data_IF_616127196151
#
_entry.id   IF_616127196151
#
_cell.length_a   1.000
_cell.length_b   1.000
_cell.length_c   1.000
_cell.angle_alpha   90.00
_cell.angle_beta   90.00
_cell.angle_gamma   90.00
#
_symmetry.space_group_name_H-M   'P 1'
#
loop_
_entity.id
_entity.type
_entity.pdbx_description
1 polymer ?
#
# COMPACT_ATOMS: atom_id res chain seq x y z
N UNK A 1 0.40 -19.58 -10.01
CA UNK A 1 -0.70 -19.79 -8.93
C UNK A 1 -2.16 -19.30 -9.89
N UNK A 2 -3.21 -19.77 -9.77
CA UNK A 2 -4.61 -19.95 -10.93
C UNK A 2 -4.88 -18.76 -10.34
N UNK A 3 -4.83 -18.77 -8.63
CA UNK A 3 -5.84 -17.34 -7.97
C UNK A 3 -4.57 -16.88 -7.08
N UNK A 4 -4.81 -15.27 -6.89
CA UNK A 4 -3.75 -14.37 -6.03
C UNK A 4 -4.93 -14.40 -4.58
N UNK A 5 -3.84 -13.73 -3.57
CA UNK A 5 -4.63 -13.82 -2.10
C UNK A 5 -5.16 -12.23 -1.68
N UNK A 6 -6.16 -12.25 -1.42
CA UNK A 6 -6.98 -11.21 -0.73
C UNK A 6 -6.32 -10.66 0.24
N UNK A 7 -5.59 -9.12 0.86
CA UNK A 7 -5.84 -8.77 2.03
C UNK A 7 -5.71 -7.88 2.33
N UNK A 8 -5.87 -7.10 3.73
CA UNK A 8 -5.60 -6.06 3.82
C UNK A 8 -4.16 -5.07 4.26
N UNK A 9 -4.46 -3.72 4.13
CA UNK A 9 -3.24 -3.27 4.34
C UNK A 9 -3.21 -2.82 5.95
N UNK A 10 -3.23 -3.29 6.91
CA UNK A 10 -2.80 -2.73 8.67
C UNK A 10 -2.87 -0.72 8.42
N UNK A 11 -2.09 -0.30 7.96
CA UNK A 11 -2.80 1.17 7.73
C UNK A 11 -3.87 1.76 8.28
N UNK A 12 -5.15 1.41 7.29
CA UNK A 12 -6.27 1.59 7.85
C UNK A 12 -7.14 1.03 9.15
N UNK A 13 -6.13 -0.25 9.42
CA UNK A 13 -6.60 -0.66 11.22
C UNK A 13 -5.51 -0.16 12.51
N UNK A 14 -4.58 0.87 12.15
CA UNK A 14 -3.79 1.33 13.30
C UNK A 14 -4.80 1.67 14.46
N UNK A 15 -5.81 2.56 13.98
CA UNK A 15 -6.63 3.28 15.05
C UNK A 15 -7.34 1.71 15.82
N UNK A 16 -7.47 0.77 15.48
CA UNK A 16 -8.09 -0.84 15.78
C UNK A 16 -7.11 -1.33 16.53
N UNK A 17 -5.89 -1.58 15.65
CA UNK A 17 -4.73 -2.59 16.83
C UNK A 17 -4.02 -1.57 18.26
N UNK A 18 -4.33 -0.07 18.11
CA UNK A 18 -4.29 0.63 19.39
C UNK A 18 -5.58 0.69 20.35
N UNK A 19 -6.29 0.39 19.75
CA UNK A 19 -7.93 0.16 20.93
C UNK A 19 -8.06 -1.48 21.27
N UNK A 20 -7.78 -2.50 20.22
CA UNK A 20 -7.98 -3.61 20.57
C UNK A 20 -6.80 -4.67 20.68
N UNK A 21 -5.23 -3.96 20.25
CA UNK A 21 -4.06 -4.76 20.06
C UNK A 21 -4.43 -5.20 18.44
N UNK A 22 -3.33 -5.87 18.53
CA UNK A 22 -2.87 -6.71 17.31
C UNK A 22 -3.85 -7.83 16.78
N UNK A 23 -3.59 -8.88 18.00
CA UNK A 23 -4.00 -10.11 18.08
C UNK A 23 -5.94 -10.01 17.50
N UNK A 24 -6.23 -9.28 18.54
CA UNK A 24 -8.23 -9.32 18.24
C UNK A 24 -8.37 -8.27 17.33
N UNK A 25 -7.36 -7.59 16.70
CA UNK A 25 -7.73 -7.17 15.01
C UNK A 25 -7.50 -8.14 14.00
N UNK A 26 -6.57 -8.66 13.98
CA UNK A 26 -6.31 -10.02 12.91
C UNK A 26 -7.30 -11.29 13.07
N UNK A 27 -7.46 -11.43 14.33
CA UNK A 27 -9.27 -12.01 14.45
C UNK A 27 -9.93 -11.38 13.46
N UNK A 28 -10.61 -10.25 13.67
CA UNK A 28 -11.81 -9.50 13.05
C UNK A 28 -11.42 -9.36 11.27
N UNK A 29 -10.27 -9.08 11.23
CA UNK A 29 -9.86 -9.00 9.36
C UNK A 29 -9.85 -10.68 8.59
N UNK A 30 -10.05 -12.16 9.79
CA UNK A 30 -10.08 -13.47 9.64
C UNK A 30 -11.38 -13.29 9.39
N UNK A 31 -12.38 -13.13 10.44
CA UNK A 31 -13.80 -13.62 10.20
C UNK A 31 -14.43 -12.66 9.14
N UNK A 32 -13.62 -11.70 8.61
CA UNK A 32 -14.39 -10.83 7.54
C UNK A 32 -13.80 -11.97 5.95
N UNK A 33 -13.04 -12.99 5.98
CA UNK A 33 -12.72 -13.63 5.07
C UNK A 33 -11.19 -13.20 4.98
N UNK A 34 -10.96 -11.97 5.03
CA UNK A 34 -9.42 -11.84 4.75
C UNK A 34 -8.38 -12.66 5.16
N UNK A 35 -7.47 -13.11 4.18
CA UNK A 35 -5.81 -14.39 4.64
C UNK A 35 -4.81 -13.77 4.77
N UNK A 36 -4.73 -12.66 4.19
CA UNK A 36 -3.47 -11.89 4.42
C UNK A 36 -3.56 -10.31 4.90
N UNK A 37 -2.68 -10.06 5.64
CA UNK A 37 -1.83 -8.72 5.68
C UNK A 37 -0.73 -8.14 5.34
N UNK A 38 -0.81 -6.66 4.86
CA UNK A 38 0.38 -5.99 5.52
C UNK A 38 0.91 -5.16 6.43
N UNK A 39 1.33 -5.22 7.39
CA UNK A 39 1.64 -4.51 8.39
C UNK A 39 2.26 -2.96 8.14
N UNK A 40 1.68 -2.16 8.02
CA UNK A 40 2.23 -0.56 7.97
C UNK A 40 1.32 0.03 9.17
N UNK A 41 2.23 1.18 9.73
CA UNK A 41 1.88 1.90 10.61
C UNK A 41 1.32 1.52 11.50
N UNK A 42 2.08 0.09 11.88
CA UNK A 42 2.33 -0.54 13.51
C UNK A 42 3.42 -0.74 14.01
N UNK A 43 3.57 -0.20 14.70
CA UNK A 43 5.16 -0.54 15.28
C UNK A 43 5.64 -2.07 15.61
N UNK A 44 6.77 -2.08 15.34
CA UNK A 44 6.80 -3.70 15.27
C UNK A 44 8.15 -3.69 16.69
N UNK A 45 6.91 -3.59 17.55
CA UNK A 45 7.95 -4.17 19.10
C UNK A 45 7.83 -4.92 18.94
N UNK A 46 8.56 -5.92 20.26
CA UNK A 46 8.85 -7.38 20.45
C UNK A 46 6.94 -7.78 20.63
N UNK A 47 6.28 -7.24 21.31
CA UNK A 47 4.64 -7.64 21.92
C UNK A 47 4.42 -7.40 20.51
N UNK A 48 4.04 -6.75 19.62
CA UNK A 48 3.47 -6.70 18.28
C UNK A 48 3.95 -7.80 17.29
N UNK A 49 5.32 -7.97 17.16
CA UNK A 49 5.63 -9.27 16.63
C UNK A 49 5.07 -10.16 17.03
N UNK A 50 5.37 -10.47 18.56
CA UNK A 50 4.72 -11.53 19.02
C UNK A 50 3.50 -12.45 18.42
N UNK A 51 2.55 -11.04 18.68
CA UNK A 51 0.96 -11.04 18.32
C UNK A 51 0.89 -11.18 16.86
N UNK A 52 1.50 -10.65 16.54
CA UNK A 52 0.93 -10.93 14.54
C UNK A 52 1.83 -12.30 14.75
N UNK A 53 2.84 -12.72 15.06
CA UNK A 53 3.16 -14.26 14.51
C UNK A 53 2.13 -15.09 15.23
N UNK A 54 1.31 -14.98 16.38
CA UNK A 54 0.51 -15.61 17.32
C UNK A 54 -0.78 -15.71 16.70
N UNK A 55 -1.45 -14.64 16.26
CA UNK A 55 -2.28 -14.08 15.17
C UNK A 55 -2.40 -15.23 13.81
N UNK A 56 -0.93 -15.23 13.42
CA UNK A 56 -1.14 -15.68 12.10
C UNK A 56 -1.79 -17.14 12.41
N UNK A 57 -0.61 -17.93 13.31
CA UNK A 57 -0.66 -19.41 13.96
C UNK A 57 -2.46 -19.54 13.82
N UNK A 58 -3.13 -18.95 15.11
CA UNK A 58 -4.15 -18.79 15.41
C UNK A 58 -5.22 -19.38 14.47
N UNK A 59 -5.18 -18.09 13.35
CA UNK A 59 -6.13 -17.64 12.55
C UNK A 59 -6.14 -18.31 10.86
N UNK A 60 -4.64 -18.12 10.35
CA UNK A 60 -4.34 -18.35 8.99
C UNK A 60 -4.32 -17.26 8.82
N UNK A 61 -4.13 -16.36 9.23
CA UNK A 61 -3.63 -14.64 7.95
C UNK A 61 -2.22 -14.68 7.75
N UNK A 62 -1.72 -14.86 6.97
CA UNK A 62 -0.53 -14.65 6.30
C UNK A 62 0.20 -13.18 6.47
N UNK A 63 0.94 -13.03 7.08
CA UNK A 63 1.94 -11.82 6.84
C UNK A 63 2.33 -11.88 5.35
N UNK A 64 1.56 -10.68 4.71
CA UNK A 64 2.03 -10.69 3.20
C UNK A 64 3.48 -9.79 2.83
N UNK A 65 3.44 -8.59 3.68
CA UNK A 65 4.06 -7.50 3.68
C UNK A 65 4.54 -7.17 5.16
N UNK A 66 5.98 -6.08 4.95
CA UNK A 66 6.29 -5.26 6.18
C UNK A 66 6.19 -4.33 5.51
N UNK A 67 6.27 -2.86 6.32
CA UNK A 67 6.91 -1.91 5.59
C UNK A 67 7.64 -1.67 6.61
N UNK A 68 9.09 -0.79 5.68
CA UNK A 68 10.29 -0.54 6.15
C UNK A 68 10.82 1.34 5.49
N UNK A 69 10.81 2.22 5.75
CA UNK A 69 11.40 3.15 5.10
C UNK A 69 12.70 2.64 5.13
N UNK A 70 13.57 3.34 3.85
CA UNK A 70 14.96 2.78 3.79
C UNK A 70 15.55 4.02 4.87
N UNK A 71 14.99 5.34 4.52
CA UNK A 71 15.71 6.35 5.81
C UNK A 71 14.61 7.00 6.58
N UNK A 72 14.85 8.31 7.81
CA UNK A 72 13.90 8.69 8.36
C UNK A 72 13.19 9.53 7.31
N UNK A 73 11.63 9.48 7.25
CA UNK A 73 10.61 10.14 6.58
C UNK A 73 11.21 12.18 6.51
N UNK A 74 11.51 12.62 7.46
CA UNK A 74 12.12 13.47 7.88
C UNK A 74 13.35 13.53 8.75
N UNK A 75 14.71 14.30 8.11
CA UNK A 75 15.68 14.76 9.20
C UNK A 75 15.47 14.11 10.84
N UNK A 76 15.70 13.15 11.51
CA UNK A 76 15.57 12.87 12.68
C UNK A 76 13.68 12.61 12.97
N UNK A 77 13.30 12.55 12.30
CA UNK A 77 11.67 11.61 12.76
C UNK A 77 12.04 10.25 12.99
N UNK A 78 11.06 9.76 13.86
CA UNK A 78 11.27 8.27 14.80
C UNK A 78 10.93 7.19 13.69
N UNK A 79 11.14 6.45 14.20
CA UNK A 79 10.97 5.03 13.46
C UNK A 79 12.12 4.51 13.17
N UNK A 80 12.04 3.20 12.65
CA UNK A 80 12.78 1.84 11.76
C UNK A 80 13.09 2.57 10.48
N UNK A 81 14.07 2.18 10.41
CA UNK A 81 14.87 2.13 8.87
C UNK A 81 15.96 1.13 8.07
N UNK A 82 15.75 0.86 7.35
CA UNK A 82 16.59 -0.19 6.71
C UNK A 82 18.02 0.25 6.82
N UNK A 83 18.35 1.49 6.83
CA UNK A 83 19.71 2.22 7.23
C UNK A 83 20.51 1.89 8.75
N UNK A 84 19.51 1.49 9.48
CA UNK A 84 19.64 2.20 10.54
C UNK A 84 19.57 0.48 11.52
N UNK A 85 18.05 0.28 11.14
CA UNK A 85 18.11 -1.12 11.66
C UNK A 85 18.00 -2.50 11.14
N UNK A 86 18.89 -2.56 9.81
CA UNK A 86 18.76 -3.66 9.15
C UNK A 86 18.26 -5.15 9.95
N UNK A 87 19.19 -5.52 10.60
CA UNK A 87 19.46 -7.22 11.02
C UNK A 87 17.82 -7.16 12.14
N UNK A 88 17.33 -5.99 12.72
CA UNK A 88 16.29 -6.07 13.51
C UNK A 88 14.90 -6.63 12.51
N UNK A 89 15.08 -5.46 11.12
CA UNK A 89 13.91 -5.84 9.99
C UNK A 89 13.92 -7.10 9.39
N UNK A 90 15.33 -7.43 9.20
CA UNK A 90 15.10 -8.69 8.82
C UNK A 90 14.99 -10.12 10.37
N UNK A 91 15.14 -10.04 10.94
CA UNK A 91 14.87 -10.68 12.17
C UNK A 91 13.37 -10.86 12.15
N UNK A 92 12.74 -9.86 11.99
CA UNK A 92 11.45 -9.96 12.13
C UNK A 92 9.91 -10.13 10.75
N UNK A 93 11.05 -10.06 9.64
CA UNK A 93 10.35 -10.80 8.67
C UNK A 93 10.68 -12.36 8.43
N UNK A 94 11.82 -12.62 9.45
CA UNK A 94 12.09 -14.38 9.27
C UNK A 94 11.04 -14.73 10.61
N UNK A 95 11.09 -14.13 11.50
CA UNK A 95 9.88 -14.79 12.88
C UNK A 95 8.35 -14.41 12.56
N UNK A 96 8.43 -13.46 11.48
CA UNK A 96 6.64 -13.32 10.44
C UNK A 96 7.18 -14.28 9.40
N UNK A 97 7.49 -15.18 8.91
CA UNK A 97 7.83 -15.64 7.61
C UNK A 97 7.96 -14.98 6.59
N UNK A 98 7.78 -13.54 6.46
CA UNK A 98 6.97 -12.78 5.54
C UNK A 98 8.32 -12.22 4.57
N UNK A 99 8.43 -12.56 3.43
CA UNK A 99 9.25 -12.32 1.97
C UNK A 99 9.15 -10.98 1.55
N UNK A 100 8.20 -10.42 1.78
CA UNK A 100 8.14 -9.02 1.13
C UNK A 100 8.07 -7.92 2.24
N UNK A 101 9.41 -7.07 1.51
CA UNK A 101 9.24 -5.70 2.41
C UNK A 101 9.31 -4.57 1.46
N UNK A 102 8.24 -3.29 2.02
CA UNK A 102 7.77 -2.62 1.22
C UNK A 102 8.64 -1.19 1.80
N UNK A 103 8.98 -0.38 1.05
CA UNK A 103 9.27 1.62 1.15
C UNK A 103 7.65 2.05 1.22
N UNK A 104 7.33 2.36 2.04
CA UNK A 104 5.87 3.14 2.04
C UNK A 104 5.97 4.53 1.00
N UNK A 105 7.37 5.35 1.03
CA UNK A 105 7.67 6.29 0.32
C UNK A 105 8.59 6.80 0.82
N UNK A 106 9.22 7.59 -0.73
CA UNK A 106 10.72 8.44 -0.24
C UNK A 106 10.42 9.48 0.38
N UNK A 107 11.61 10.02 1.72
CA UNK A 107 11.51 10.66 2.39
C UNK A 107 10.87 12.26 2.12
N UNK A 108 10.25 12.94 2.65
CA UNK A 108 9.25 14.25 2.19
C UNK A 108 10.43 15.14 1.73
N UNK A 109 11.55 14.95 2.10
CA UNK A 109 12.68 16.74 1.99
C UNK A 109 13.31 16.16 0.73
N UNK A 110 13.12 15.15 -0.10
CA UNK A 110 13.89 14.75 -1.48
C UNK A 110 12.75 15.14 -2.52
N UNK A 111 11.67 15.02 -2.48
CA UNK A 111 9.96 15.35 -3.50
C UNK A 111 10.95 16.64 -4.13
N UNK A 112 10.81 16.13 -4.97
CA UNK A 112 10.91 17.23 -5.75
C UNK A 112 12.19 17.56 -6.56
N UNK A 113 13.48 17.06 -5.44
CA UNK A 113 14.85 16.97 -6.21
C UNK A 113 15.08 15.75 -7.08
N UNK A 114 15.38 15.74 -8.42
CA UNK A 114 15.61 15.01 -9.51
C UNK A 114 17.26 14.06 -8.73
N UNK A 115 17.93 14.77 -8.10
CA UNK A 115 19.34 14.83 -8.23
C UNK A 115 19.36 13.39 -6.85
N UNK A 116 18.86 14.46 -5.34
CA UNK A 116 18.24 13.46 -4.73
C UNK A 116 17.24 11.97 -4.70
N UNK A 117 16.31 12.42 -5.26
CA UNK A 117 15.89 10.76 -6.06
C UNK A 117 16.48 9.70 -6.56
N UNK A 118 17.65 10.44 -7.86
CA UNK A 118 18.55 9.26 -8.13
C UNK A 118 19.33 8.51 -6.84
N UNK A 119 20.17 9.74 -6.29
CA UNK A 119 20.50 9.09 -5.21
C UNK A 119 19.53 7.73 -4.47
N UNK A 120 18.45 8.14 -3.91
CA UNK A 120 17.54 7.53 -3.31
C UNK A 120 17.11 6.18 -4.39
N UNK A 121 17.46 6.10 -5.26
CA UNK A 121 16.84 4.96 -5.98
C UNK A 121 18.04 3.98 -6.14
N UNK A 122 19.49 4.23 -6.13
CA UNK A 122 20.69 3.99 -6.03
C UNK A 122 21.10 2.86 -4.80
N UNK A 123 20.37 3.68 -3.60
CA UNK A 123 20.73 3.41 -2.51
C UNK A 123 19.25 2.33 -1.99
N UNK A 124 18.22 2.38 -2.29
CA UNK A 124 17.22 1.34 -2.35
C UNK A 124 17.36 0.36 -3.43
N UNK A 125 17.84 0.38 -4.50
CA UNK A 125 18.90 -1.33 -5.30
C UNK A 125 19.50 -1.75 -4.61
N UNK A 126 20.50 -1.20 -4.08
CA UNK A 126 21.76 -1.90 -3.19
C UNK A 126 21.28 -2.16 -1.61
N UNK A 127 20.20 -1.85 -1.36
CA UNK A 127 19.28 -2.63 0.07
C UNK A 127 18.51 -3.45 -0.34
N UNK A 128 18.18 -3.40 -1.66
CA UNK A 128 17.06 -4.37 -2.27
C UNK A 128 17.97 -5.57 -2.54
N UNK A 129 19.10 -5.61 -3.29
CA UNK A 129 20.39 -6.80 -3.43
C UNK A 129 20.57 -7.20 -1.75
N UNK A 130 20.77 -6.17 -1.22
CA UNK A 130 21.52 -6.78 0.22
C UNK A 130 20.43 -7.73 0.55
N UNK A 131 19.27 -7.55 0.95
CA UNK A 131 17.98 -8.36 1.45
C UNK A 131 17.56 -9.11 1.03
N UNK A 132 17.97 -9.49 -0.68
CA UNK A 132 18.04 -10.67 -1.01
C UNK A 132 18.79 -11.70 -0.91
N UNK A 133 19.85 -11.73 -0.27
CA UNK A 133 20.88 -12.46 0.13
C UNK A 133 20.02 -13.21 1.61
N UNK A 134 19.21 -12.65 2.31
CA UNK A 134 18.28 -13.35 3.20
C UNK A 134 16.97 -13.51 2.87
N UNK A 135 16.89 -13.58 1.69
CA UNK A 135 15.35 -14.52 0.85
C UNK A 135 14.24 -13.42 1.13
N UNK A 136 14.44 -11.78 1.32
CA UNK A 136 13.85 -11.12 1.34
C UNK A 136 13.68 -10.31 0.46
N UNK A 137 12.22 -9.91 -0.29
CA UNK A 137 12.09 -8.92 -1.58
C UNK A 137 12.19 -7.74 -1.27
N UNK A 138 12.83 -6.67 -1.48
CA UNK A 138 11.84 -4.98 -1.39
C UNK A 138 11.27 -4.67 -2.66
N UNK A 139 10.32 -3.70 -2.18
CA UNK A 139 9.28 -3.32 -2.87
C UNK A 139 9.05 -1.66 -2.83
N UNK A 140 9.08 -0.96 -3.72
CA UNK A 140 8.75 0.47 -3.79
C UNK A 140 7.10 0.74 -3.96
N UNK A 141 6.42 1.53 -2.92
CA UNK A 141 4.99 1.52 -3.07
C UNK A 141 4.65 2.64 -3.81
N UNK A 142 4.06 3.21 -4.51
CA UNK A 142 3.72 3.98 -5.18
C UNK A 142 2.66 4.87 -5.26
N UNK A 143 2.93 6.37 -5.22
CA UNK A 143 1.87 7.40 -5.41
C UNK A 143 1.64 8.10 -6.77
N UNK A 144 1.12 8.95 -6.32
CA UNK A 144 0.60 9.77 -7.80
C UNK A 144 1.70 10.56 -7.76
N UNK A 145 2.68 11.11 -6.83
CA UNK A 145 3.71 11.67 -7.69
C UNK A 145 5.10 11.21 -8.01
N UNK A 146 5.22 10.54 -8.22
CA UNK A 146 5.77 9.08 -8.97
C UNK A 146 5.66 9.40 -10.59
N UNK A 147 4.33 10.37 -10.84
CA UNK A 147 4.01 10.36 -12.05
C UNK A 147 4.07 11.37 -12.91
N UNK A 148 5.11 12.33 -12.16
CA UNK A 148 6.24 13.74 -12.12
C UNK A 148 6.89 13.08 -13.23
N UNK A 149 7.17 13.90 -14.66
CA UNK A 149 8.57 13.70 -15.82
C UNK A 149 9.07 14.64 -15.27
N UNK A 150 10.52 13.87 -15.65
CA UNK A 150 12.02 14.30 -15.54
C UNK A 150 12.09 13.77 -17.29
N UNK A 151 12.63 14.88 -17.46
CA UNK A 151 13.01 14.79 -19.50
C UNK A 151 12.35 13.91 -20.43
N UNK A 152 10.74 13.78 -19.91
CA UNK A 152 9.89 13.20 -20.40
C UNK A 152 9.34 11.57 -20.04
N UNK A 153 10.29 11.06 -19.17
CA UNK A 153 10.03 9.50 -18.62
C UNK A 153 9.40 10.27 -17.09
N UNK A 154 8.78 8.91 -16.90
CA UNK A 154 7.75 9.44 -14.99
C UNK A 154 8.77 8.85 -14.38
N UNK A 155 8.76 9.41 -13.08
CA UNK A 155 10.21 8.94 -12.21
C UNK A 155 9.78 7.67 -11.76
N UNK A 156 8.54 6.86 -11.82
CA UNK A 156 8.75 5.42 -11.49
C UNK A 156 9.47 5.18 -12.23
N UNK A 157 9.13 4.87 -13.93
CA UNK A 157 10.09 4.36 -15.05
C UNK A 157 11.21 4.51 -14.53
N UNK A 158 12.02 5.39 -14.12
CA UNK A 158 13.15 5.83 -14.21
C UNK A 158 13.12 5.30 -12.56
N UNK A 159 12.84 4.90 -12.13
CA UNK A 159 13.29 3.55 -10.78
C UNK A 159 13.34 2.69 -11.53
N UNK A 160 12.25 2.05 -12.11
CA UNK A 160 12.00 0.99 -12.83
C UNK A 160 13.11 0.32 -13.34
N UNK A 161 13.83 1.46 -14.52
CA UNK A 161 15.13 1.49 -15.56
C UNK A 161 16.50 1.48 -14.67
N UNK A 162 16.04 1.61 -13.39
CA UNK A 162 17.59 2.23 -12.87
C UNK A 162 17.99 0.85 -11.57
N UNK A 163 16.87 0.08 -11.73
CA UNK A 163 17.20 -0.67 -11.25
C UNK A 163 16.36 -2.32 -11.33
N UNK A 164 17.18 -3.40 -10.71
CA UNK A 164 17.03 -4.58 -10.85
C UNK A 164 16.46 -5.46 -10.38
N UNK A 165 16.76 -5.22 -9.14
CA UNK A 165 16.07 -6.33 -7.51
C UNK A 165 15.07 -5.27 -6.98
N UNK A 166 14.89 -4.08 -7.10
CA UNK A 166 13.80 -3.52 -6.56
C UNK A 166 12.39 -4.13 -6.90
N UNK A 167 11.24 -4.30 -6.39
CA UNK A 167 10.08 -4.88 -6.81
C UNK A 167 9.04 -3.68 -6.77
N UNK A 168 8.15 -3.90 -7.23
CA UNK A 168 7.14 -2.63 -7.14
C UNK A 168 5.64 -2.65 -6.84
N UNK A 169 4.87 -2.22 -5.73
CA UNK A 169 3.71 -2.10 -5.05
C UNK A 169 3.41 -0.92 -5.60
N UNK A 170 2.06 -1.72 -6.74
CA UNK A 170 1.53 -0.68 -7.26
C UNK A 170 -0.13 -0.44 -6.62
N UNK A 171 -0.57 0.85 -6.85
CA UNK A 171 -1.44 1.43 -6.12
C UNK A 171 -2.32 2.12 -6.94
N UNK A 172 -3.54 1.27 -6.98
CA UNK A 172 -4.57 1.75 -8.19
C UNK A 172 -5.47 3.11 -8.06
N UNK A 173 -5.37 3.87 -6.98
CA UNK A 173 -5.73 4.95 -6.64
C UNK A 173 -5.17 5.79 -7.32
N UNK A 174 -3.63 5.91 -6.69
CA UNK A 174 -2.88 6.70 -7.06
C UNK A 174 -2.11 6.77 -8.22
N UNK A 175 -2.15 5.66 -9.03
CA UNK A 175 -2.40 5.52 -10.59
C UNK A 175 -3.08 6.42 -10.92
N UNK A 176 -4.94 6.36 -10.62
CA UNK A 176 -5.81 6.78 -11.37
C UNK A 176 -5.69 8.60 -11.00
N UNK A 177 -5.08 9.00 -9.91
CA UNK A 177 -5.28 10.35 -9.42
C UNK A 177 -4.02 11.08 -9.99
N UNK A 178 -2.87 10.02 -10.54
CA UNK A 178 -2.02 10.77 -11.66
C UNK A 178 -2.50 10.97 -12.44
N UNK A 179 -3.64 11.09 -13.04
CA UNK A 179 -4.52 10.86 -14.90
C UNK A 179 -3.79 9.48 -15.55
N UNK A 180 -3.48 8.17 -15.24
CA UNK A 180 -2.97 7.49 -15.86
C UNK A 180 -4.36 6.53 -15.54
N UNK A 181 -3.78 5.62 -16.61
CA UNK A 181 -5.25 4.44 -16.87
C UNK A 181 -4.52 3.08 -15.94
N UNK A 182 -5.01 2.93 -14.82
CA UNK A 182 -4.47 1.71 -14.16
C UNK A 182 -4.26 0.09 -14.63
N UNK A 183 -4.96 0.17 -15.34
CA UNK A 183 -5.06 -1.38 -16.29
C UNK A 183 -3.64 -1.12 -16.84
N UNK A 184 -3.66 -0.23 -18.03
CA UNK A 184 -2.94 -0.47 -18.92
C UNK A 184 -1.56 -0.22 -18.48
N UNK A 185 -1.22 0.75 -17.00
CA UNK A 185 0.03 1.01 -16.28
C UNK A 185 0.87 -0.51 -15.99
N UNK A 186 -0.60 -0.85 -15.25
CA UNK A 186 -0.32 -2.26 -14.40
C UNK A 186 0.74 -3.38 -15.32
N UNK A 187 -0.23 -3.73 -16.68
CA UNK A 187 0.92 -4.60 -17.50
C UNK A 187 2.27 -4.13 -17.98
N UNK A 188 2.53 -2.76 -18.10
CA UNK A 188 4.01 -2.24 -18.41
C UNK A 188 5.14 -2.91 -17.37
N UNK A 189 4.90 -3.42 -15.72
CA UNK A 189 5.09 -3.59 -14.91
C UNK A 189 5.47 -4.91 -14.86
N UNK A 190 4.66 -5.97 -15.71
CA UNK A 190 4.90 -7.56 -15.85
C UNK A 190 6.46 -8.06 -15.19
N UNK A 191 6.28 -8.91 -14.62
CA UNK A 191 7.05 -9.44 -13.60
C UNK A 191 8.52 -8.36 -12.55
N UNK A 192 7.68 -7.33 -12.47
CA UNK A 192 8.44 -6.54 -11.38
C UNK A 192 7.32 -6.13 -10.23
N UNK A 193 5.99 -6.76 -10.10
CA UNK A 193 5.15 -7.07 -9.32
C UNK A 193 5.01 -7.68 -8.52
N UNK A 194 4.44 -7.94 -7.27
CA UNK A 194 4.13 -8.85 -6.04
C UNK A 194 2.82 -8.27 -5.33
N UNK A 195 2.60 -7.11 -5.48
CA UNK A 195 1.75 -7.24 -4.32
C UNK A 195 0.95 -5.55 -4.96
N UNK A 196 -0.17 -5.64 -4.82
CA UNK A 196 -1.09 -4.67 -5.62
C UNK A 196 -2.03 -4.02 -4.31
N UNK A 197 -1.79 -2.79 -4.09
CA UNK A 197 -2.93 -1.92 -3.71
C UNK A 197 -4.20 -1.90 -4.04
N UNK A 198 -5.74 -2.54 -3.54
CA UNK A 198 -6.70 -2.39 -3.96
C UNK A 198 -7.13 -1.33 -3.52
N UNK A 199 -7.43 -0.01 -3.87
CA UNK A 199 -7.99 1.29 -3.55
C UNK A 199 -9.20 1.84 -3.97
N UNK A 200 -10.14 2.11 -4.00
CA UNK A 200 -11.01 2.30 -4.91
C UNK A 200 -11.24 4.13 -4.95
N UNK A 201 -11.64 4.57 -5.99
CA UNK A 201 -11.97 6.31 -6.25
C UNK A 201 -13.08 6.67 -6.67
N UNK A 202 -13.66 7.50 -5.41
CA UNK A 202 -15.01 8.01 -5.58
C UNK A 202 -14.78 9.38 -6.01
N UNK A 203 -15.79 10.14 -6.29
CA UNK A 203 -16.04 11.70 -6.28
C UNK A 203 -16.92 11.77 -5.17
N UNK A 204 -16.13 12.26 -3.86
CA UNK A 204 -17.06 12.45 -2.87
C UNK A 204 -17.98 13.87 -2.71
N UNK A 205 -19.07 14.04 -2.10
CA UNK A 205 -19.76 14.91 -2.09
C UNK A 205 -19.49 16.41 -1.93
N UNK A 206 -19.40 17.10 -2.37
CA UNK A 206 -19.09 18.48 -2.24
C UNK A 206 -20.31 18.99 -1.18
N UNK A 207 -19.98 19.28 -0.05
CA UNK A 207 -20.35 19.67 1.01
C UNK A 207 -20.01 21.85 0.93
N UNK A 208 -21.06 22.27 0.63
CA UNK A 208 -21.14 23.96 0.58
C UNK A 208 -21.54 24.34 1.84
N UNK A 209 -21.87 23.72 2.88
CA UNK A 209 -23.29 24.51 3.93
C UNK A 209 -21.88 25.53 4.21
N UNK A 210 -20.72 25.49 4.63
CA UNK A 210 -19.79 27.17 5.05
C UNK A 210 -19.29 27.56 4.21
N UNK A 211 -19.69 27.40 3.04
CA UNK A 211 -19.08 28.28 1.61
C UNK A 211 -19.06 29.32 1.44
N UNK A 212 -18.62 30.47 1.87
CA UNK A 212 -19.04 32.02 1.57
C UNK A 212 -18.64 31.93 0.09
N UNK A 213 -19.50 32.36 -0.69
CA UNK A 213 -19.64 32.32 -2.03
C UNK A 213 -18.67 33.48 -2.79
N UNK A 214 -18.42 34.48 -2.02
CA UNK A 214 -17.29 35.71 -1.81
C UNK A 214 -15.99 35.34 -1.63
N UNK A 215 -15.92 34.17 -0.88
CA UNK A 215 -14.37 33.52 -0.93
C UNK A 215 -14.58 32.31 -2.15
N UNK A 216 -14.15 32.21 -3.38
CA UNK A 216 -14.13 31.92 -4.02
C UNK A 216 -12.67 30.78 -4.01
N UNK A 217 -11.82 31.27 -3.34
CA UNK A 217 -10.59 30.08 -3.24
C UNK A 217 -11.47 29.12 -2.13
N UNK A 218 -12.10 29.09 -1.42
CA UNK A 218 -12.52 27.78 0.02
C UNK A 218 -13.64 27.08 -1.21
N UNK A 219 -14.08 27.91 -2.12
CA UNK A 219 -15.12 27.20 -2.80
C UNK A 219 -13.93 26.06 -4.08
N UNK A 220 -13.05 27.33 -4.59
CA UNK A 220 -12.69 26.09 -5.88
C UNK A 220 -11.20 25.13 -5.31
N UNK A 221 -11.45 25.42 -3.54
CA UNK A 221 -10.55 24.16 -3.15
C UNK A 221 -11.26 23.28 -3.05
N UNK A 222 -12.41 23.47 -2.39
CA UNK A 222 -13.48 21.94 -2.47
C UNK A 222 -13.49 21.32 -3.61
N UNK A 223 -14.02 22.01 -4.90
CA UNK A 223 -14.14 22.08 -6.21
C UNK A 223 -12.81 20.75 -6.84
N UNK A 224 -12.10 21.24 -6.36
CA UNK A 224 -10.86 20.55 -7.03
C UNK A 224 -10.34 19.72 -6.12
N UNK A 225 -11.03 19.23 -4.96
CA UNK A 225 -10.20 18.23 -3.64
C UNK A 225 -11.47 17.06 -3.56
N UNK A 226 -12.65 17.27 -4.30
CA UNK A 226 -14.05 16.61 -4.33
C UNK A 226 -13.57 14.66 -4.03
N UNK A 227 -11.83 14.38 -4.34
CA UNK A 227 -11.33 12.77 -4.56
C UNK A 227 -11.75 12.13 -3.49
N UNK A 228 -11.97 10.99 -3.24
CA UNK A 228 -12.22 10.39 -2.25
C UNK A 228 -11.71 8.72 -2.00
N UNK A 229 -11.18 7.92 -1.12
CA UNK A 229 -11.38 7.13 -1.29
C UNK A 229 -12.39 6.53 -1.10
N UNK A 230 -12.12 5.33 -1.54
CA UNK A 230 -13.97 3.97 -1.55
C UNK A 230 -13.64 3.07 -1.17
N UNK A 231 -14.13 2.09 -0.22
CA UNK A 231 -14.75 0.70 -0.44
C UNK A 231 -14.40 -0.03 -1.99
N UNK A 232 -13.81 -0.88 -2.03
CA UNK A 232 -14.18 -1.59 -3.35
C UNK A 232 -15.09 -1.94 -4.05
N UNK A 233 -15.62 -1.15 -5.01
CA UNK A 233 -16.92 -1.11 -5.80
C UNK A 233 -17.88 -0.37 -5.89
N UNK A 234 -16.95 0.44 -4.69
CA UNK A 234 -18.09 2.27 -4.69
C UNK A 234 -18.10 2.65 -5.02
N UNK A 235 -16.38 2.82 -5.88
CA UNK A 235 -16.04 3.93 -6.60
C UNK A 235 -16.43 3.77 -7.83
N UNK A 236 -15.33 4.30 -8.36
CA UNK A 236 -15.28 4.86 -10.20
C UNK A 236 -13.95 3.70 -11.12
N UNK A 237 -13.42 2.69 -10.33
CA UNK A 237 -12.29 1.98 -10.95
C UNK A 237 -13.32 0.68 -11.68
N UNK A 238 -12.86 0.49 -12.63
CA UNK A 238 -12.98 -1.08 -13.06
C UNK A 238 -11.79 -2.16 -12.41
N UNK A 239 -12.18 -2.25 -10.98
CA UNK A 239 -11.62 -3.82 -10.23
C UNK A 239 -11.40 -4.71 -10.42
N UNK A 240 -12.64 -5.08 -11.33
CA UNK A 240 -11.96 -6.30 -12.23
C UNK A 240 -11.15 -6.55 -12.92
N UNK A 241 -10.92 -5.66 -13.93
CA UNK A 241 -10.04 -5.17 -15.12
C UNK A 241 -8.69 -5.18 -14.32
N UNK A 242 -8.42 -4.31 -13.11
CA UNK A 242 -7.55 -3.88 -12.51
C UNK A 242 -6.89 -5.55 -12.26
N UNK A 243 -7.54 -6.40 -11.09
CA UNK A 243 -7.19 -7.60 -10.63
C UNK A 243 -7.02 -8.81 -11.68
N UNK A 244 -7.38 -8.57 -12.66
CA UNK A 244 -6.94 -9.14 -13.79
C UNK A 244 -5.79 -9.18 -14.55
N UNK A 245 -5.14 -7.42 -14.50
CA UNK A 245 -4.17 -7.20 -15.38
C UNK A 245 -3.24 -7.66 -14.10
N UNK A 246 -3.64 -7.30 -12.78
CA UNK A 246 -2.60 -7.61 -11.69
C UNK A 246 -2.31 -8.84 -11.69
N UNK A 247 -2.75 -9.81 -11.63
CA UNK A 247 -2.88 -11.31 -11.72
C UNK A 247 -2.00 -11.99 -12.97
N UNK A 248 -2.46 -11.31 -13.82
CA UNK A 248 -1.65 -11.50 -15.38
C UNK A 248 -0.55 -11.20 -15.14
N UNK A 249 -0.27 -10.04 -14.84
CA UNK A 249 1.39 -9.65 -14.72
C UNK A 249 2.35 -9.50 -13.70
N UNK A 250 1.59 -10.93 -12.62
CA UNK A 250 2.41 -11.36 -11.66
C UNK A 250 1.88 -11.24 -10.31
N UNK A 251 0.99 -10.43 -10.18
CA UNK A 251 0.72 -10.19 -8.91
C UNK A 251 0.10 -11.23 -7.68
N UNK A 252 0.42 -11.63 -7.01
CA UNK A 252 0.58 -12.28 -5.70
C UNK A 252 -0.65 -12.12 -4.79
N UNK A 253 -0.59 -10.98 -4.15
CA UNK A 253 -1.28 -10.26 -3.07
C UNK A 253 -2.07 -9.15 -3.45
N UNK A 254 -3.31 -8.83 -3.32
CA UNK A 254 -4.43 -8.15 -3.50
C UNK A 254 -4.75 -7.35 -2.27
N UNK A 255 -4.43 -6.17 -2.08
CA UNK A 255 -4.41 -5.37 -0.70
C UNK A 255 -5.50 -4.42 -0.54
N UNK A 256 -6.74 -4.69 -0.01
CA UNK A 256 -7.57 -3.39 0.43
C UNK A 256 -7.11 -2.35 0.87
N UNK A 257 -7.26 -1.10 0.57
CA UNK A 257 -6.47 -0.20 1.68
C UNK A 257 -7.60 1.29 1.64
N UNK A 258 -7.92 2.01 2.28
CA UNK A 258 -8.19 3.63 2.37
C UNK A 258 -7.38 3.93 3.02
N UNK A 259 -7.12 5.38 2.81
CA UNK A 259 -6.39 6.07 3.76
C UNK A 259 -7.29 6.79 4.91
N UNK A 260 -8.83 6.99 3.89
CA UNK A 260 -9.62 7.71 5.14
C UNK A 260 -11.31 7.00 4.73
N UNK A 261 -11.49 6.75 6.08
CA UNK A 261 -13.03 5.95 6.14
C UNK A 261 -13.90 6.98 6.42
N UNK A 262 -13.67 7.92 6.40
CA UNK A 262 -14.69 9.18 6.60
C UNK A 262 -15.88 9.57 7.85
N UNK A 263 -15.01 8.45 8.92
CA UNK A 263 -16.18 8.47 10.02
C UNK A 263 -16.60 7.24 10.59
N UNK A 264 -16.82 6.65 9.11
CA UNK A 264 -16.95 4.91 9.08
C UNK A 264 -16.01 4.45 10.46
N UNK A 265 -16.61 3.03 10.48
CA UNK A 265 -15.82 1.59 11.53
C UNK A 265 -14.79 1.68 9.91
N UNK A 266 -13.40 0.77 10.29
CA UNK A 266 -12.47 0.35 9.18
C UNK A 266 -13.10 -1.00 8.74
N UNK A 267 -13.23 -1.69 10.08
CA UNK A 267 -14.14 -3.10 9.32
C UNK A 267 -15.38 -2.95 8.26
N UNK A 268 -16.68 -2.19 8.92
CA UNK A 268 -17.70 -2.25 8.36
C UNK A 268 -17.32 -1.95 6.87
N UNK A 269 -16.16 -0.78 6.65
CA UNK A 269 -15.54 -0.88 4.78
C UNK A 269 -15.15 -1.83 4.64
N UNK A 270 -14.22 -2.56 5.03
CA UNK A 270 -13.37 -4.08 4.62
C UNK A 270 -14.85 -4.79 4.74
N UNK A 271 -16.02 -4.83 5.08
CA UNK A 271 -16.82 -5.56 5.22
C UNK A 271 -17.60 -5.64 3.50
N UNK A 272 -17.59 -4.09 3.52
CA UNK A 272 -18.27 -3.69 2.43
C UNK A 272 -17.44 -4.46 0.98
N UNK A 273 -16.46 -3.84 0.48
CA UNK A 273 -15.60 -4.12 -0.05
C UNK A 273 -15.32 -6.27 -0.03
N UNK A 274 -15.18 -6.17 0.79
CA UNK A 274 -15.41 -8.29 0.71
C UNK A 274 -16.41 -7.95 0.08
N UNK A 275 -17.68 -8.12 0.30
CA UNK A 275 -19.02 -8.28 -0.25
C UNK A 275 -19.23 -8.11 -1.58
N UNK A 276 -18.76 -6.95 -1.99
CA UNK A 276 -18.46 -6.65 -3.53
C UNK A 276 -17.54 -7.64 -3.93
N UNK A 277 -16.30 -7.43 -3.49
CA UNK A 277 -15.21 -8.51 -3.87
C UNK A 277 -15.89 -9.87 -4.77
N UNK A 278 -16.53 -10.36 -3.69
CA UNK A 278 -17.62 -11.75 -3.92
C UNK A 278 -18.67 -11.38 -5.23
N UNK A 279 -18.83 -10.28 -5.13
CA UNK A 279 -20.62 -10.02 -6.34
C UNK A 279 -19.44 -9.89 -7.31
N UNK A 280 -17.88 -9.90 -7.49
CA UNK A 280 -17.09 -9.39 -8.87
C UNK A 280 -16.85 -10.75 -9.22
N UNK A 281 -17.08 -11.79 -7.90
CA UNK A 281 -16.53 -13.13 -8.97
C UNK A 281 -15.20 -13.76 -7.92
N UNK A 282 -15.16 -12.90 -7.01
CA UNK A 282 -13.27 -12.81 -5.94
C UNK A 282 -14.00 -13.74 -4.97
N UNK A 283 -15.27 -14.66 -4.64
CA UNK A 283 -15.19 -15.37 -3.60
C UNK A 283 -14.34 -16.41 -3.24
N UNK A 284 -13.92 -17.06 -4.01
CA UNK A 284 -13.10 -18.24 -3.55
C UNK A 284 -11.31 -17.57 -3.02
N UNK A 285 -11.14 -16.52 -3.43
CA UNK A 285 -10.17 -16.16 -2.92
C UNK A 285 -9.90 -15.60 -1.38
N UNK A 286 -11.00 -15.74 -0.70
CA UNK A 286 -10.98 -15.26 0.55
C UNK A 286 -11.08 -16.61 1.43
#
# INVERSE_FOLDING_TARGET
MEQGKLGVQMMMLKGKVEEIGVYETLKMVRELGYRAVEVSQIPMTVENVAELKRASADFGVEIAALSAALEPMLPGAPGETLVKDFDKIVSDCKVLGCRFLRIGMMPLHIMGDHGQIMEFIAKAEAMAERLAWHGIELYYHTHHLEFQKYDGEYLLDMMKNHTSKLGFELDVHWIQRAGVNPVAFIRQYAGRISLLHLKDYRIGRMDLSDVDFQDMQKFMQRFTNTIEFAEIGEGNLDMKAIIEAGLASGAQYFLVEQDAVYGRDPFDCLRTSAENLRKLGYAEWF
#
